data_IF_061606130938
#
_entry.id   IF_061606130938
#
_cell.length_a   1.000
_cell.length_b   1.000
_cell.length_c   1.000
_cell.angle_alpha   90.00
_cell.angle_beta   90.00
_cell.angle_gamma   90.00
#
_symmetry.space_group_name_H-M   'P 1'
#
loop_
_entity.id
_entity.type
_entity.pdbx_description
1 polymer ?
#
# COMPACT_ATOMS: atom_id res chain seq x y z
N UNK A 1 4.34 -2.00 6.23
CA UNK A 1 3.88 -1.59 5.31
C UNK A 1 4.07 -2.75 4.34
N UNK A 2 3.33 -3.07 3.46
CA UNK A 2 3.46 -4.42 2.57
C UNK A 2 2.70 -3.34 1.48
N UNK A 3 2.87 -3.90 0.36
CA UNK A 3 2.56 -3.36 -1.02
C UNK A 3 2.63 -4.32 -2.18
N UNK A 4 0.87 -4.83 -2.25
CA UNK A 4 0.84 -5.69 -3.55
C UNK A 4 1.93 -5.04 -4.92
N UNK A 5 2.45 -5.84 -5.24
CA UNK A 5 3.12 -5.51 -7.15
C UNK A 5 2.53 -5.95 -8.06
N UNK A 6 1.01 -6.92 -7.59
CA UNK A 6 0.55 -7.15 -9.10
C UNK A 6 -0.80 -6.52 -8.78
N UNK A 7 -0.95 -6.01 -7.96
CA UNK A 7 -2.82 -5.59 -7.48
C UNK A 7 -2.44 -3.67 -6.78
N UNK A 8 -2.96 -2.90 -6.88
CA UNK A 8 -3.58 -1.78 -5.93
C UNK A 8 -3.72 -1.71 -5.06
N UNK A 9 -2.97 -2.40 -3.56
CA UNK A 9 -3.57 -3.10 -2.65
C UNK A 9 -1.73 -2.41 -1.56
N UNK A 10 -2.48 -1.65 -0.65
CA UNK A 10 -1.48 -1.98 0.77
C UNK A 10 -2.07 -2.21 1.46
N UNK A 11 -0.85 -2.90 2.55
CA UNK A 11 -1.11 -3.10 4.18
C UNK A 11 -0.33 -2.59 4.90
N UNK A 12 -1.07 -1.28 5.34
CA UNK A 12 -0.64 -0.48 6.52
C UNK A 12 -0.58 -1.22 8.49
N UNK A 13 0.36 -1.47 8.52
CA UNK A 13 0.45 -1.45 10.08
C UNK A 13 1.25 -0.99 10.89
N UNK A 14 0.24 -0.93 12.11
CA UNK A 14 0.42 0.28 12.95
C UNK A 14 0.63 -0.47 13.99
N UNK A 15 1.42 -0.22 14.84
CA UNK A 15 1.80 -0.50 16.47
C UNK A 15 1.01 0.27 17.39
N UNK A 16 0.05 -0.02 18.07
CA UNK A 16 -0.61 0.96 19.27
C UNK A 16 0.40 1.11 20.50
N UNK A 17 -0.23 2.27 21.66
CA UNK A 17 0.47 2.33 22.68
C UNK A 17 0.63 1.01 23.58
N UNK A 18 -0.36 0.11 23.48
CA UNK A 18 -0.94 -0.44 24.34
C UNK A 18 0.06 -1.90 23.69
N UNK A 19 0.70 -1.86 22.46
CA UNK A 19 1.08 -3.06 22.07
C UNK A 19 0.48 -4.01 21.15
N UNK A 20 -0.74 -3.97 20.98
CA UNK A 20 -0.91 -4.32 19.82
C UNK A 20 -0.79 -3.99 18.07
N UNK A 21 -1.28 -4.77 16.89
CA UNK A 21 -0.96 -4.20 16.13
C UNK A 21 -2.08 -4.21 14.98
N UNK A 22 -2.75 -3.03 14.45
CA UNK A 22 -3.86 -3.19 13.58
C UNK A 22 -3.30 -2.25 12.70
N UNK A 23 -4.27 -3.16 11.54
CA UNK A 23 -3.86 -3.29 9.84
C UNK A 23 -5.09 -2.20 9.57
N UNK A 24 -4.93 -1.63 8.66
CA UNK A 24 -5.61 -0.32 8.04
C UNK A 24 -4.90 -0.66 6.23
N UNK A 25 -5.70 -1.35 5.64
CA UNK A 25 -5.94 -1.70 3.99
C UNK A 25 -6.13 -0.72 3.17
N UNK A 26 -5.63 -0.40 2.21
CA UNK A 26 -5.58 0.76 0.92
C UNK A 26 -6.01 0.13 -0.22
N UNK A 27 -7.30 0.26 -0.75
CA UNK A 27 -7.44 0.29 -2.22
C UNK A 27 -7.59 1.53 -2.89
N UNK A 28 -7.96 1.00 -4.18
CA UNK A 28 -7.87 1.88 -4.92
C UNK A 28 -9.04 3.21 -4.66
N UNK A 29 -8.58 4.53 -5.01
CA UNK A 29 -9.19 5.66 -4.16
C UNK A 29 -8.77 6.44 -3.21
N UNK A 30 -8.46 5.43 -2.04
CA UNK A 30 -7.74 5.41 -0.82
C UNK A 30 -6.79 6.08 -0.34
N UNK A 31 -6.63 7.26 0.80
CA UNK A 31 -5.40 7.40 1.61
C UNK A 31 -4.80 6.38 2.33
N UNK A 32 -3.71 6.53 1.98
CA UNK A 32 -2.22 5.98 2.42
C UNK A 32 -1.53 7.13 3.54
N UNK A 33 -1.33 6.80 5.12
CA UNK A 33 -1.21 8.24 6.09
C UNK A 33 -0.11 7.32 6.80
N UNK A 34 0.74 8.33 6.86
CA UNK A 34 3.05 7.92 7.39
C UNK A 34 2.72 9.24 8.45
N UNK A 35 2.07 8.87 9.84
CA UNK A 35 1.99 9.82 10.80
C UNK A 35 3.80 10.48 10.80
N UNK A 36 4.00 9.55 11.63
CA UNK A 36 5.81 9.16 11.74
C UNK A 36 6.41 10.70 11.18
N UNK A 37 6.07 10.77 10.09
CA UNK A 37 6.95 11.74 8.62
C UNK A 37 5.64 12.76 8.42
N UNK A 38 4.40 12.94 8.65
CA UNK A 38 3.78 13.41 8.73
C UNK A 38 3.09 13.54 6.87
N UNK A 39 2.97 12.17 6.14
CA UNK A 39 2.85 12.30 4.96
C UNK A 39 1.38 11.94 4.77
N UNK A 40 0.69 12.19 3.99
CA UNK A 40 -0.56 11.51 3.37
C UNK A 40 -1.04 11.72 1.92
N UNK A 41 -1.41 10.74 1.25
CA UNK A 41 -0.98 10.58 0.04
C UNK A 41 -1.98 9.69 -0.58
N UNK A 42 -2.30 9.94 -1.73
CA UNK A 42 -3.58 8.64 -2.50
C UNK A 42 -2.55 7.39 -2.66
N UNK A 43 -3.49 6.14 -2.63
CA UNK A 43 -2.20 5.21 -3.20
C UNK A 43 -2.22 5.25 -4.37
N UNK A 44 -2.17 5.76 -5.44
CA UNK A 44 -2.04 5.83 -7.06
C UNK A 44 -0.78 6.17 -7.06
N UNK A 45 -0.68 7.50 -6.03
CA UNK A 45 0.88 8.17 -6.03
C UNK A 45 2.01 7.12 -5.46
N UNK A 46 1.93 6.00 -4.93
CA UNK A 46 2.53 4.85 -4.26
C UNK A 46 3.07 4.47 -5.68
N UNK A 47 1.94 4.19 -6.27
CA UNK A 47 2.16 3.29 -7.87
C UNK A 47 2.34 3.74 -8.96
N UNK A 48 2.78 5.14 -9.10
CA UNK A 48 2.59 6.38 -9.85
C UNK A 48 3.82 5.87 -11.50
N UNK A 49 4.43 4.92 -11.37
CA UNK A 49 5.45 4.54 -12.12
C UNK A 49 5.09 2.68 -12.11
N UNK A 50 4.42 2.47 -11.78
CA UNK A 50 3.97 1.09 -11.56
C UNK A 50 3.27 0.55 -12.98
N UNK A 51 3.72 -0.15 -13.80
CA UNK A 51 2.77 -0.88 -14.69
C UNK A 51 2.24 -2.14 -14.47
N UNK A 52 1.07 -2.48 -13.43
CA UNK A 52 0.21 -3.43 -13.11
C UNK A 52 -0.33 -4.16 -14.23
N UNK A 53 -0.59 -3.85 -15.65
CA UNK A 53 -0.10 -4.40 -16.35
C UNK A 53 0.83 -5.58 -17.32
N UNK A 54 2.01 -4.57 -17.28
CA UNK A 54 3.36 -5.62 -17.19
C UNK A 54 3.67 -6.77 -15.94
N UNK A 55 3.26 -6.22 -15.04
CA UNK A 55 3.29 -6.68 -13.43
C UNK A 55 2.55 -8.28 -13.96
N UNK A 56 1.30 -8.50 -14.52
CA UNK A 56 0.20 -9.45 -14.69
C UNK A 56 1.21 -10.67 -15.85
N UNK A 57 1.46 -9.97 -16.74
CA UNK A 57 2.04 -10.77 -18.03
C UNK A 57 3.50 -11.78 -17.28
N UNK A 58 4.14 -11.34 -16.42
CA UNK A 58 5.05 -12.34 -16.44
C UNK A 58 5.24 -13.31 -15.36
N UNK A 59 4.08 -13.65 -15.07
CA UNK A 59 3.00 -14.97 -14.62
C UNK A 59 3.87 -16.43 -15.50
N UNK A 60 5.33 -16.91 -14.70
CA UNK A 60 5.77 -17.58 -15.42
C UNK A 60 5.56 -18.92 -15.35
N UNK A 61 5.26 -19.90 -16.62
CA UNK A 61 4.46 -21.25 -16.73
C UNK A 61 4.73 -22.13 -15.89
#
# INVERSE_FOLDING_TARGET
>A
MLIDSERLSVDLFRRHVDGHWALYPAEAGQTVAFDSVGLSLPIEALYEDVDLQAAHATGHP
#
